data_IF_594088880072
#
_entry.id   IF_594088880072
#
_cell.length_a   1.000
_cell.length_b   1.000
_cell.length_c   1.000
_cell.angle_alpha   90.00
_cell.angle_beta   90.00
_cell.angle_gamma   90.00
#
_symmetry.space_group_name_H-M   'P 1'
#
loop_
_entity.id
_entity.type
_entity.pdbx_description
1 polymer ?
#
# COMPACT_ATOMS: atom_id res chain seq x y z
N UNK A 1 -12.84 2.97 -10.25
CA UNK A 1 -11.52 2.30 -10.84
C UNK A 1 -11.59 0.96 -10.76
N UNK A 2 -11.23 -0.11 -12.01
CA UNK A 2 -11.00 -0.98 -12.05
C UNK A 2 -9.33 -1.40 -11.79
N UNK A 3 -8.79 -2.23 -11.04
CA UNK A 3 -7.37 -2.54 -11.31
C UNK A 3 -7.35 -3.80 -11.27
N UNK A 4 -5.70 -4.23 -11.49
CA UNK A 4 -5.49 -5.87 -11.43
C UNK A 4 -5.12 -6.23 -10.03
N UNK A 5 -5.45 -7.33 -9.38
CA UNK A 5 -5.29 -7.56 -8.03
C UNK A 5 -3.75 -7.91 -7.83
N UNK A 6 -3.04 -8.33 -9.33
CA UNK A 6 -1.53 -9.17 -8.69
C UNK A 6 -1.29 -7.87 -9.63
N UNK A 7 -0.24 -7.17 -9.22
CA UNK A 7 0.19 -6.55 -10.34
C UNK A 7 2.21 -6.87 -10.55
N UNK A 8 2.07 -6.72 -11.87
CA UNK A 8 3.44 -6.96 -12.57
C UNK A 8 4.32 -5.44 -12.30
N UNK A 9 5.86 -5.61 -11.64
CA UNK A 9 6.75 -4.57 -11.83
C UNK A 9 7.22 -4.48 -13.09
N UNK A 10 7.02 -3.04 -13.86
CA UNK A 10 7.59 -3.22 -14.83
C UNK A 10 8.77 -2.76 -15.23
N UNK A 11 9.68 -3.14 -14.27
CA UNK A 11 11.37 -3.21 -14.13
C UNK A 11 11.64 -4.73 -13.74
N UNK A 12 11.04 -4.90 -12.44
CA UNK A 12 11.83 -6.40 -11.77
C UNK A 12 11.08 -7.74 -12.58
N UNK A 13 9.54 -7.42 -13.16
CA UNK A 13 8.60 -8.72 -13.72
C UNK A 13 8.10 -9.31 -12.52
N UNK A 14 8.38 -8.83 -11.48
CA UNK A 14 8.04 -9.87 -10.49
C UNK A 14 6.42 -9.35 -9.95
N UNK A 15 5.76 -9.62 -9.68
CA UNK A 15 4.42 -10.00 -9.34
C UNK A 15 4.41 -9.67 -7.44
N UNK A 16 3.16 -8.75 -7.65
CA UNK A 16 2.77 -8.02 -6.34
C UNK A 16 1.39 -8.17 -6.05
N UNK A 17 1.10 -8.45 -4.57
CA UNK A 17 -0.48 -8.20 -4.42
C UNK A 17 -0.93 -6.27 -4.43
N UNK A 18 -2.01 -6.27 -5.03
CA UNK A 18 -1.97 -4.64 -5.70
C UNK A 18 -3.81 -4.39 -4.91
N UNK A 19 -3.59 -4.58 -3.91
CA UNK A 19 -4.67 -4.20 -2.96
C UNK A 19 -4.36 -3.70 -1.48
N UNK A 20 -5.72 -2.15 -1.52
CA UNK A 20 -5.46 -0.98 -0.85
C UNK A 20 -6.53 -0.68 0.53
N UNK A 21 -6.68 -1.22 1.59
CA UNK A 21 -7.80 -0.91 2.38
C UNK A 21 -9.06 0.12 2.07
N UNK A 22 -8.15 1.20 1.66
CA UNK A 22 -8.50 2.23 1.56
C UNK A 22 -9.38 2.70 -0.05
N UNK A 23 -8.70 1.69 -0.91
CA UNK A 23 -9.19 2.30 -2.25
C UNK A 23 -9.96 0.82 -2.93
N UNK A 24 -9.65 -0.29 -2.40
CA UNK A 24 -10.15 -1.74 -3.23
C UNK A 24 -11.27 -2.01 -2.37
N UNK A 25 -12.44 -1.90 -2.84
CA UNK A 25 -13.38 -2.43 -2.21
C UNK A 25 -14.20 -3.70 -2.85
N UNK A 26 -13.97 -4.17 -3.75
CA UNK A 26 -13.89 -5.32 -3.81
C UNK A 26 -13.64 -5.94 -5.04
N UNK A 27 -13.82 -7.52 -5.19
CA UNK A 27 -12.80 -8.69 -6.35
C UNK A 27 -13.98 -8.63 -7.84
N UNK A 28 -14.39 -8.65 -8.39
CA UNK A 28 -15.28 -8.34 -9.77
C UNK A 28 -15.46 -9.85 -10.29
N UNK A 29 -14.82 -10.65 -10.03
CA UNK A 29 -14.98 -12.42 -10.33
C UNK A 29 -15.53 -12.86 -8.91
N UNK A 30 -15.84 -12.33 -8.14
CA UNK A 30 -16.28 -13.40 -6.95
C UNK A 30 -17.68 -12.81 -6.37
N UNK A 31 -18.46 -13.31 -5.49
CA UNK A 31 -19.49 -12.74 -4.97
C UNK A 31 -19.04 -12.02 -3.59
N UNK A 32 -20.26 -10.96 -3.71
CA UNK A 32 -19.57 -10.42 -2.38
C UNK A 32 -19.21 -11.31 -1.01
N UNK A 33 -19.38 -12.27 -0.74
CA UNK A 33 -18.92 -12.68 0.37
C UNK A 33 -17.91 -13.37 0.48
N UNK A 34 -17.82 -14.10 -0.90
CA UNK A 34 -16.07 -14.41 -1.20
C UNK A 34 -15.61 -13.30 -1.63
N UNK A 35 -15.55 -12.12 -2.08
CA UNK A 35 -14.70 -10.83 -2.34
C UNK A 35 -14.29 -10.17 -0.85
N UNK A 36 -15.42 -10.29 -0.09
CA UNK A 36 -14.85 -9.76 1.54
C UNK A 36 -14.05 -10.55 2.21
N UNK A 37 -14.28 -11.75 1.56
CA UNK A 37 -13.35 -13.12 2.48
C UNK A 37 -12.28 -12.79 2.46
N UNK A 38 -11.72 -13.07 1.30
CA UNK A 38 -10.56 -12.83 0.19
C UNK A 38 -9.61 -11.71 1.01
N UNK A 39 -9.94 -10.46 1.02
CA UNK A 39 -9.85 -8.80 0.58
C UNK A 39 -9.47 -8.74 1.97
N UNK A 40 -9.90 -8.91 3.14
CA UNK A 40 -9.69 -9.29 4.62
C UNK A 40 -8.64 -10.16 5.13
N UNK A 41 -8.94 -11.30 4.59
CA UNK A 41 -7.43 -12.04 4.47
C UNK A 41 -6.01 -11.59 3.69
N UNK A 42 -6.27 -10.90 2.68
CA UNK A 42 -4.92 -10.32 1.96
C UNK A 42 -4.76 -8.90 2.56
N UNK A 43 -5.65 -7.87 3.50
CA UNK A 43 -4.88 -6.93 4.03
C UNK A 43 -4.25 -7.31 5.22
N UNK A 44 -4.83 -8.59 5.89
CA UNK A 44 -4.16 -8.59 7.00
C UNK A 44 -3.01 -9.50 6.76
N UNK A 45 -2.83 -10.58 5.74
CA UNK A 45 -1.25 -10.39 5.50
C UNK A 45 -0.42 -9.57 4.69
N UNK A 46 -0.86 -8.76 4.56
CA UNK A 46 -0.22 -7.89 4.04
C UNK A 46 1.17 -6.75 5.03
N UNK A 47 0.41 -7.06 5.75
CA UNK A 47 0.42 -6.13 7.25
C UNK A 47 1.14 -7.14 8.44
N UNK A 48 1.55 -8.32 7.95
CA UNK A 48 2.71 -9.38 8.81
C UNK A 48 3.64 -8.61 9.25
N UNK A 49 3.97 -9.02 10.82
CA UNK A 49 5.23 -8.06 11.07
C UNK A 49 6.53 -7.94 10.24
N UNK A 50 6.53 -9.28 9.60
CA UNK A 50 7.80 -10.12 9.29
C UNK A 50 7.85 -9.46 7.41
N UNK A 51 6.94 -8.68 7.15
CA UNK A 51 6.55 -7.90 5.82
C UNK A 51 7.02 -6.34 5.92
N UNK A 52 7.04 -5.99 6.96
CA UNK A 52 6.71 -4.40 7.22
C UNK A 52 8.43 -3.92 8.16
N UNK A 53 8.09 -2.47 7.81
CA UNK A 53 9.23 -1.90 8.30
C UNK A 53 8.77 -0.40 9.08
N UNK A 54 9.14 -0.08 9.93
CA UNK A 54 8.50 1.14 11.06
C UNK A 54 9.96 2.23 10.48
N UNK A 55 9.40 3.46 9.94
CA UNK A 55 10.94 3.99 9.63
C UNK A 55 10.43 5.50 10.41
N UNK A 56 11.24 6.16 11.58
CA UNK A 56 11.20 6.85 12.51
C UNK A 56 11.90 8.44 11.88
N UNK A 57 11.00 8.90 11.62
CA UNK A 57 11.39 10.79 11.30
C UNK A 57 12.54 11.31 12.08
N UNK A 58 13.36 11.84 11.70
CA UNK A 58 14.47 12.52 12.17
C UNK A 58 14.17 14.46 11.35
N UNK A 59 14.84 15.49 11.91
CA UNK A 59 15.03 16.51 11.08
C UNK A 59 15.92 15.87 9.60
N UNK A 60 15.27 17.04 8.50
CA UNK A 60 16.17 16.85 7.79
C UNK A 60 16.10 15.33 7.05
N UNK A 61 15.18 13.95 7.77
CA UNK A 61 15.30 13.00 6.62
C UNK A 61 14.21 12.77 5.51
N UNK A 62 14.57 11.87 4.91
CA UNK A 62 14.14 11.53 2.87
C UNK A 62 13.81 10.32 3.33
N UNK A 63 12.37 9.89 2.69
CA UNK A 63 11.97 8.74 2.82
C UNK A 63 11.28 8.59 1.39
N UNK A 64 11.90 7.49 0.73
CA UNK A 64 11.55 7.16 -0.85
C UNK A 64 11.11 5.91 -0.94
N UNK A 65 9.92 5.74 -1.10
CA UNK A 65 9.25 4.27 -1.55
C UNK A 65 8.39 4.14 -2.96
N UNK A 66 8.40 3.00 -3.34
CA UNK A 66 7.62 2.52 -4.73
C UNK A 66 5.98 2.37 -4.12
N UNK A 67 5.35 3.18 -4.43
CA UNK A 67 4.18 2.99 -4.50
C UNK A 67 3.44 1.62 -5.40
N UNK A 68 4.27 1.50 -6.14
CA UNK A 68 3.97 0.33 -6.78
C UNK A 68 3.44 -1.27 -6.70
N UNK A 69 4.55 -1.56 -5.76
CA UNK A 69 5.10 -2.72 -5.08
C UNK A 69 4.87 -2.43 -3.06
N UNK A 70 4.40 -1.72 -2.39
CA UNK A 70 4.12 -1.19 -1.13
C UNK A 70 3.28 -0.55 -0.72
N UNK A 71 2.72 -0.83 0.37
CA UNK A 71 1.48 -0.06 0.77
C UNK A 71 2.45 0.45 2.46
N UNK A 72 1.69 1.91 2.69
CA UNK A 72 2.35 2.69 3.80
C UNK A 72 0.93 3.56 4.51
N UNK A 73 1.76 3.81 6.20
CA UNK A 73 0.65 4.11 7.25
C UNK A 73 1.27 4.77 7.81
N UNK A 74 0.98 6.37 7.73
CA UNK A 74 1.46 7.69 8.54
C UNK A 74 0.89 7.05 10.23
N UNK A 75 1.51 6.70 11.09
CA UNK A 75 1.46 6.52 12.54
C UNK A 75 1.46 7.81 13.38
N UNK A 76 0.15 8.51 14.50
CA UNK A 76 -0.30 9.85 14.83
C UNK A 76 0.29 9.52 16.02
N UNK A 77 1.63 9.30 16.35
CA UNK A 77 2.24 9.11 17.78
C UNK A 77 2.89 10.17 18.13
N UNK A 78 2.99 11.42 17.94
CA UNK A 78 3.43 12.44 17.84
C UNK A 78 3.14 13.70 18.74
N UNK A 79 1.34 13.27 19.03
CA UNK A 79 1.07 14.40 19.96
C UNK A 79 1.17 14.83 20.62
N UNK A 80 1.45 15.84 21.54
CA UNK A 80 1.01 16.99 21.01
C UNK A 80 1.90 17.76 20.20
N UNK A 81 2.61 17.50 19.87
CA UNK A 81 4.39 17.97 18.65
C UNK A 81 3.40 17.97 17.93
N UNK A 82 4.51 19.03 17.22
CA UNK A 82 3.79 19.85 15.77
C UNK A 82 5.01 18.66 14.61
N UNK A 83 4.12 18.41 13.86
CA UNK A 83 5.02 17.89 12.46
C UNK A 83 5.01 17.81 11.20
N UNK A 84 5.88 18.51 10.29
CA UNK A 84 5.44 19.38 9.30
C UNK A 84 6.17 17.98 8.25
N UNK A 85 5.55 17.76 7.43
CA UNK A 85 6.02 16.98 6.26
C UNK A 85 5.71 17.30 4.56
N UNK A 86 6.29 17.43 3.93
CA UNK A 86 6.55 17.82 2.52
C UNK A 86 6.52 16.40 1.62
N UNK A 87 5.64 16.63 0.28
CA UNK A 87 5.57 14.93 -0.40
C UNK A 87 5.42 15.43 -1.69
N UNK A 88 6.42 14.84 -2.39
CA UNK A 88 6.00 14.86 -3.96
C UNK A 88 6.05 13.15 -4.25
N UNK A 89 5.13 13.42 -5.58
CA UNK A 89 4.71 12.05 -6.08
C UNK A 89 5.15 11.71 -7.12
N UNK A 90 5.75 10.48 -7.75
CA UNK A 90 5.83 10.58 -9.53
C UNK A 90 5.32 10.12 -10.19
N UNK A 91 4.24 10.14 -11.19
CA UNK A 91 3.43 9.46 -12.21
C UNK A 91 3.94 8.66 -12.82
N UNK A 92 3.38 6.93 -12.63
CA UNK A 92 3.87 6.13 -13.03
C UNK A 92 2.80 5.48 -14.41
N UNK A 93 3.14 4.35 -14.84
CA UNK A 93 2.52 3.26 -15.56
C UNK A 93 0.85 2.95 -15.14
N UNK A 94 -0.32 2.55 -16.06
CA UNK A 94 -1.07 1.85 -15.27
C UNK A 94 -0.67 0.59 -15.23
N UNK A 95 -1.64 0.10 -13.98
CA UNK A 95 -1.19 -1.37 -14.07
C UNK A 95 -1.42 -2.57 -14.42
N UNK A 96 -0.58 -3.60 -14.34
CA UNK A 96 -0.81 -4.47 -15.70
C UNK A 96 -0.37 -6.00 -14.73
#
# INVERSE_FOLDING_TARGET
MEAVLFRTHPITKRKAIFVNPLFTTKINELSKSESDALLEFLYSYSITPEFTCRFSWTPNSIAIWDNRCTLHKPINDYFPEHRLLERITVDGDEPF
#
